data_IF_601040427178
#
_entry.id   IF_601040427178
#
_cell.length_a   1.000
_cell.length_b   1.000
_cell.length_c   1.000
_cell.angle_alpha   90.00
_cell.angle_beta   90.00
_cell.angle_gamma   90.00
#
_symmetry.space_group_name_H-M   'P 1'
#
loop_
_entity.id
_entity.type
_entity.pdbx_description
1 polymer ?
#
# COMPACT_ATOMS: atom_id res chain seq x y z
N UNK A 1 -9.69 2.89 14.60
CA UNK A 1 -9.59 1.26 14.14
C UNK A 1 -8.18 1.34 13.42
N UNK A 2 -7.37 0.10 13.54
CA UNK A 2 -6.45 -0.04 12.58
C UNK A 2 -6.82 -0.15 11.10
N UNK A 3 -6.30 0.26 9.90
CA UNK A 3 -6.18 0.79 8.67
C UNK A 3 -6.43 -0.86 8.22
N UNK A 4 -7.40 -1.09 6.93
CA UNK A 4 -7.60 -2.51 6.60
C UNK A 4 -7.36 -3.18 5.67
N UNK A 5 -6.36 -3.90 5.04
CA UNK A 5 -5.80 -4.56 3.99
C UNK A 5 -7.02 -5.52 2.95
N UNK A 6 -6.62 -5.40 1.97
CA UNK A 6 -7.81 -5.88 1.05
C UNK A 6 -7.27 -6.11 0.01
N UNK A 7 -7.73 -6.82 -1.24
CA UNK A 7 -7.09 -6.67 -2.47
C UNK A 7 -7.85 -6.69 -3.64
N UNK A 8 -7.66 -6.52 -4.99
CA UNK A 8 -8.06 -5.88 -6.34
C UNK A 8 -8.49 -6.97 -7.00
N UNK A 9 -9.61 -7.14 -6.96
CA UNK A 9 -10.32 -8.35 -7.96
C UNK A 9 -11.01 -8.38 -9.23
N UNK A 10 -9.35 -8.11 -9.79
CA UNK A 10 -9.86 -7.82 -11.47
C UNK A 10 -10.25 -9.35 -12.22
N UNK A 11 -11.07 -8.93 -13.12
CA UNK A 11 -11.52 -10.36 -14.10
C UNK A 11 -11.67 -10.50 -15.39
N UNK A 12 -10.13 -9.64 -16.13
CA UNK A 12 -9.90 -9.53 -17.34
C UNK A 12 -8.66 -10.93 -17.94
N UNK A 13 -9.46 -11.83 -17.91
CA UNK A 13 -8.66 -13.35 -17.90
C UNK A 13 -9.74 -14.26 -18.28
N UNK A 14 -9.38 -14.86 -19.24
CA UNK A 14 -10.36 -16.45 -19.88
C UNK A 14 -9.74 -17.74 -19.21
N UNK A 15 -8.96 -17.72 -18.22
CA UNK A 15 -8.39 -18.63 -17.35
C UNK A 15 -8.54 -18.67 -16.17
N UNK A 16 -9.69 -17.72 -15.78
CA UNK A 16 -9.67 -16.83 -14.51
C UNK A 16 -10.37 -18.34 -13.45
N UNK A 17 -10.55 -18.43 -12.17
CA UNK A 17 -11.01 -19.99 -11.61
C UNK A 17 -12.67 -19.11 -11.63
N UNK A 18 -13.78 -20.10 -11.22
CA UNK A 18 -14.75 -19.75 -11.13
C UNK A 18 -15.22 -19.02 -9.73
N UNK A 19 -16.22 -18.25 -9.96
CA UNK A 19 -16.25 -17.35 -8.32
C UNK A 19 -16.52 -17.74 -7.22
N UNK A 20 -17.26 -19.44 -7.61
CA UNK A 20 -16.72 -20.29 -5.54
C UNK A 20 -15.95 -20.15 -5.12
N UNK A 21 -14.90 -20.60 -6.53
CA UNK A 21 -13.69 -21.19 -5.61
C UNK A 21 -12.83 -20.17 -5.58
N UNK A 22 -12.84 -18.53 -6.00
CA UNK A 22 -12.27 -17.45 -5.57
C UNK A 22 -12.99 -17.34 -4.27
N UNK A 23 -14.51 -17.50 -3.52
CA UNK A 23 -14.59 -17.14 -2.85
C UNK A 23 -14.15 -18.16 -1.44
N UNK A 24 -14.31 -19.16 -1.67
CA UNK A 24 -13.28 -20.52 -1.39
C UNK A 24 -11.78 -19.80 -0.70
N UNK A 25 -11.15 -19.51 -1.69
CA UNK A 25 -9.90 -18.96 -2.19
C UNK A 25 -9.53 -17.78 -0.72
N UNK A 26 -10.00 -16.57 -0.99
CA UNK A 26 -10.65 -15.33 -0.50
C UNK A 26 -10.64 -16.01 1.18
N UNK A 27 -11.43 -16.71 1.42
CA UNK A 27 -11.56 -17.45 3.26
C UNK A 27 -10.16 -17.74 3.21
N UNK A 28 -9.62 -18.96 2.62
CA UNK A 28 -8.49 -19.59 3.13
C UNK A 28 -7.21 -19.02 2.91
N UNK A 29 -7.58 -18.01 2.45
CA UNK A 29 -6.18 -16.83 2.88
C UNK A 29 -6.37 -15.85 3.51
N UNK A 30 -7.46 -15.70 4.56
CA UNK A 30 -7.61 -14.78 5.44
C UNK A 30 -7.73 -13.32 4.67
N UNK A 31 -8.52 -13.03 3.34
CA UNK A 31 -8.58 -12.00 2.88
C UNK A 31 -10.19 -11.70 3.29
N UNK A 32 -10.52 -10.13 3.72
CA UNK A 32 -11.56 -10.24 4.44
C UNK A 32 -11.94 -9.31 3.62
N UNK A 33 -11.48 -8.06 2.87
CA UNK A 33 -11.61 -6.70 1.91
C UNK A 33 -11.24 -7.08 0.43
N UNK A 34 -12.60 -6.85 -0.32
CA UNK A 34 -12.39 -7.05 -1.72
C UNK A 34 -12.63 -5.57 -2.21
N UNK A 35 -11.85 -5.03 -3.40
CA UNK A 35 -12.17 -4.45 -4.26
C UNK A 35 -12.55 -4.54 -5.67
N UNK A 36 -13.95 -4.25 -6.47
CA UNK A 36 -14.13 -4.68 -7.89
C UNK A 36 -13.88 -3.64 -8.67
N UNK A 37 -14.38 -4.10 -10.05
CA UNK A 37 -13.79 -3.35 -11.05
C UNK A 37 -15.57 -3.13 -11.47
N UNK A 38 -16.48 -3.20 -11.17
CA UNK A 38 -17.77 -3.38 -11.76
C UNK A 38 -18.34 -3.70 -10.11
N UNK A 39 -19.94 -4.05 -10.69
CA UNK A 39 -20.86 -4.61 -9.68
C UNK A 39 -21.29 -6.48 -10.13
N UNK A 40 -21.04 -6.77 -10.43
CA UNK A 40 -21.52 -8.13 -11.12
C UNK A 40 -21.82 -9.41 -10.04
N UNK A 41 -23.45 -9.22 -10.66
CA UNK A 41 -24.22 -9.44 -9.39
C UNK A 41 -24.09 -11.26 -8.85
N UNK A 42 -23.44 -12.26 -9.96
CA UNK A 42 -22.57 -13.42 -9.75
C UNK A 42 -21.71 -13.35 -8.16
N UNK A 43 -20.84 -12.52 -8.83
CA UNK A 43 -19.58 -12.12 -7.75
C UNK A 43 -20.11 -11.74 -6.09
N UNK A 44 -21.26 -10.49 -6.42
CA UNK A 44 -22.15 -10.38 -4.98
C UNK A 44 -22.80 -10.87 -4.44
N UNK A 45 -23.43 -11.92 -5.22
CA UNK A 45 -24.50 -12.87 -4.46
C UNK A 45 -23.13 -14.10 -3.61
N UNK A 46 -22.02 -14.47 -4.53
CA UNK A 46 -21.39 -15.37 -4.25
C UNK A 46 -20.78 -15.02 -2.75
N UNK A 47 -20.57 -13.51 -2.45
CA UNK A 47 -20.18 -13.32 -1.79
C UNK A 47 -20.64 -12.68 -0.31
N UNK A 48 -22.57 -12.92 -0.79
CA UNK A 48 -23.05 -13.04 0.56
C UNK A 48 -23.03 -13.62 2.00
N UNK A 49 -22.97 -12.99 2.82
CA UNK A 49 -23.34 -14.01 4.08
C UNK A 49 -21.72 -14.74 4.27
N UNK A 50 -20.41 -14.15 3.87
CA UNK A 50 -19.27 -14.79 3.99
C UNK A 50 -18.25 -13.83 5.06
N UNK A 51 -18.86 -12.81 5.24
CA UNK A 51 -17.92 -12.13 6.38
C UNK A 51 -17.30 -11.06 5.13
N UNK A 52 -16.82 -11.14 4.10
CA UNK A 52 -15.98 -10.35 3.33
C UNK A 52 -16.49 -8.91 2.70
N UNK A 53 -15.93 -7.55 3.12
CA UNK A 53 -16.40 -6.35 2.91
C UNK A 53 -16.49 -6.50 1.15
N UNK A 54 -17.03 -5.21 0.61
CA UNK A 54 -16.74 -5.45 -0.96
C UNK A 54 -17.21 -3.53 -1.27
N UNK A 55 -16.05 -3.74 -2.06
CA UNK A 55 -16.19 -1.95 -2.69
C UNK A 55 -16.65 -2.42 -4.27
N UNK A 56 -17.72 -1.55 -4.43
CA UNK A 56 -18.38 -2.07 -5.98
C UNK A 56 -17.45 -0.90 -6.66
N UNK A 57 -18.01 -0.80 -7.87
CA UNK A 57 -17.35 0.21 -8.84
C UNK A 57 -18.87 -0.16 -9.90
N UNK A 58 -19.00 1.77 -9.76
CA UNK A 58 -19.30 2.20 -11.20
C UNK A 58 -18.95 2.89 -11.87
N UNK A 59 -18.99 1.79 -13.62
CA UNK A 59 -18.17 1.84 -14.30
C UNK A 59 -17.78 3.16 -15.13
N UNK A 60 -16.45 3.49 -15.61
CA UNK A 60 -16.38 4.89 -16.41
C UNK A 60 -17.19 4.94 -17.65
N UNK A 61 -18.15 4.00 -18.20
CA UNK A 61 -18.83 3.99 -19.31
C UNK A 61 -20.75 4.30 -19.03
N UNK A 62 -20.87 4.35 -17.52
CA UNK A 62 -22.31 4.76 -16.69
C UNK A 62 -21.61 6.34 -16.19
N UNK A 63 -20.96 6.63 -16.29
CA UNK A 63 -20.32 8.13 -15.85
C UNK A 63 -21.42 9.35 -16.25
N UNK A 64 -21.18 9.68 -17.36
CA UNK A 64 -22.17 10.49 -18.41
C UNK A 64 -23.56 10.44 -18.14
N UNK A 65 -24.59 9.25 -18.13
CA UNK A 65 -25.68 8.77 -17.42
C UNK A 65 -26.13 9.24 -16.35
N UNK A 66 -25.07 8.58 -14.97
CA UNK A 66 -24.82 8.67 -13.53
C UNK A 66 -25.19 10.55 -13.35
N UNK A 67 -24.15 10.97 -14.16
CA UNK A 67 -24.40 12.82 -13.79
C UNK A 67 -25.63 13.29 -14.40
N UNK A 68 -25.87 13.07 -15.67
CA UNK A 68 -27.30 13.87 -16.31
C UNK A 68 -28.43 13.17 -14.96
N UNK A 69 -28.68 12.21 -15.01
CA UNK A 69 -29.88 11.87 -14.86
C UNK A 69 -29.63 11.14 -13.35
N UNK A 70 -30.32 11.55 -12.41
CA UNK A 70 -30.53 11.76 -10.91
C UNK A 70 -31.19 9.48 -10.99
N UNK A 71 -31.80 9.44 -11.93
CA UNK A 71 -32.98 8.18 -11.36
C UNK A 71 -32.07 7.41 -12.19
N UNK A 72 -31.16 7.40 -13.20
CA UNK A 72 -30.43 6.82 -13.99
C UNK A 72 -28.85 6.39 -12.73
N UNK A 73 -28.70 7.46 -11.77
CA UNK A 73 -27.75 6.87 -10.30
C UNK A 73 -28.35 5.99 -9.73
N UNK A 74 -29.90 6.23 -8.95
CA UNK A 74 -30.69 5.74 -8.35
C UNK A 74 -30.80 4.66 -8.90
N UNK A 75 -31.50 4.06 -10.04
CA UNK A 75 -31.71 2.90 -10.60
C UNK A 75 -30.26 1.95 -10.55
N UNK A 76 -28.84 2.21 -10.77
CA UNK A 76 -28.05 1.69 -10.88
C UNK A 76 -27.98 1.70 -9.29
N UNK A 77 -27.57 1.75 -8.71
CA UNK A 77 -27.69 1.67 -6.84
C UNK A 77 -28.62 0.82 -6.31
N UNK A 78 -29.83 1.12 -7.10
CA UNK A 78 -31.12 -0.02 -6.30
C UNK A 78 -30.54 -1.34 -6.89
N UNK A 79 -30.13 -1.56 -7.93
CA UNK A 79 -29.43 -2.89 -8.69
C UNK A 79 -28.57 -3.43 -8.19
N UNK A 80 -27.75 -2.88 -7.82
CA UNK A 80 -26.65 -3.30 -7.91
C UNK A 80 -25.69 -2.78 -6.34
N UNK A 81 -26.02 -2.16 -5.63
CA UNK A 81 -26.00 -2.53 -4.26
C UNK A 81 -27.08 -2.54 -3.33
N UNK A 82 -28.44 -1.97 -3.49
CA UNK A 82 -29.57 -1.92 -2.19
C UNK A 82 -29.95 -3.74 -2.65
N UNK A 83 -29.63 -4.17 -3.92
CA UNK A 83 -30.35 -5.51 -4.24
C UNK A 83 -29.48 -6.86 -3.21
N UNK A 84 -27.97 -6.33 -3.02
CA UNK A 84 -27.20 -7.07 -2.43
C UNK A 84 -26.92 -7.07 -0.75
N UNK A 85 -26.99 -5.91 -0.44
CA UNK A 85 -26.81 -4.82 1.06
C UNK A 85 -28.17 -5.48 1.57
N UNK A 86 -28.34 -6.38 3.00
CA UNK A 86 -26.60 -6.37 3.85
C UNK A 86 -26.23 -7.88 3.54
N UNK A 87 -26.91 -8.95 2.93
CA UNK A 87 -26.27 -10.04 2.68
C UNK A 87 -24.90 -9.95 2.36
N UNK A 88 -24.29 -9.21 1.11
CA UNK A 88 -23.35 -9.12 1.01
C UNK A 88 -22.88 -7.38 1.88
N UNK A 89 -21.96 -7.37 2.21
CA UNK A 89 -20.81 -6.32 2.92
C UNK A 89 -20.59 -5.11 1.98
N UNK A 90 -21.21 -4.61 1.26
CA UNK A 90 -21.03 -3.58 0.82
C UNK A 90 -20.62 -2.68 1.45
N UNK A 91 -19.58 -1.93 1.73
CA UNK A 91 -18.81 -0.91 1.94
C UNK A 91 -18.83 0.61 1.64
N UNK A 92 -18.68 0.37 -0.14
CA UNK A 92 -18.19 1.54 -0.80
C UNK A 92 -18.58 1.36 -2.28
N UNK A 93 -18.77 2.19 -2.78
CA UNK A 93 -19.05 2.71 -4.36
C UNK A 93 -17.67 3.35 -4.75
N UNK A 94 -16.93 3.32 -5.71
CA UNK A 94 -15.88 3.82 -6.57
C UNK A 94 -17.47 4.31 -7.50
N UNK A 95 -16.84 5.53 -7.70
CA UNK A 95 -17.45 5.97 -9.02
C UNK A 95 -16.65 6.75 -9.61
N UNK A 96 -16.78 5.25 -10.90
CA UNK A 96 -15.31 5.95 -12.21
C UNK A 96 -13.97 5.23 -11.54
N UNK A 97 -12.74 4.96 -12.19
CA UNK A 97 -11.30 4.51 -12.06
C UNK A 97 -10.61 5.17 -12.61
N UNK A 98 -9.86 6.02 -12.56
CA UNK A 98 -8.73 7.06 -13.23
C UNK A 98 -9.26 7.54 -13.79
N UNK A 99 -10.51 8.39 -13.71
CA UNK A 99 -11.27 9.07 -15.09
C UNK A 99 -10.32 10.12 -15.81
N UNK A 100 -9.11 10.71 -14.99
CA UNK A 100 -8.78 12.00 -15.85
C UNK A 100 -7.91 11.64 -16.66
N UNK A 101 -7.54 10.14 -16.79
CA UNK A 101 -6.74 9.29 -17.37
C UNK A 101 -7.34 8.43 -18.41
N UNK A 102 -7.91 7.70 -18.23
CA UNK A 102 -8.91 6.25 -18.68
C UNK A 102 -10.07 6.75 -19.75
N UNK A 103 -10.93 7.89 -19.01
CA UNK A 103 -12.11 8.50 -19.86
C UNK A 103 -11.77 10.42 -19.16
N UNK A 104 -10.95 10.86 -19.93
CA UNK A 104 -10.55 12.04 -19.72
C UNK A 104 -11.99 13.71 -20.05
N UNK A 105 -12.04 12.61 -21.05
CA UNK A 105 -13.68 13.57 -21.29
C UNK A 105 -14.76 13.34 -20.35
N UNK A 106 -14.78 12.78 -19.77
CA UNK A 106 -15.68 12.55 -18.48
C UNK A 106 -15.52 13.29 -17.38
N UNK A 107 -14.22 13.68 -16.75
CA UNK A 107 -13.60 14.45 -16.18
C UNK A 107 -14.63 15.29 -15.41
N UNK A 108 -15.17 16.53 -16.27
CA UNK A 108 -16.58 17.37 -15.72
C UNK A 108 -17.91 16.87 -14.78
N UNK A 109 -18.04 14.96 -15.44
CA UNK A 109 -19.10 14.66 -15.02
C UNK A 109 -18.99 13.95 -13.95
N UNK A 110 -17.58 13.56 -13.34
CA UNK A 110 -17.70 12.96 -11.74
C UNK A 110 -18.26 13.26 -11.08
N UNK A 111 -17.79 14.18 -10.64
CA UNK A 111 -18.38 14.79 -9.17
C UNK A 111 -20.22 15.04 -9.26
N UNK A 112 -21.13 15.10 -10.23
CA UNK A 112 -22.16 15.78 -10.60
C UNK A 112 -22.75 13.80 -10.27
N UNK A 113 -21.66 12.73 -10.99
CA UNK A 113 -22.28 11.07 -10.70
C UNK A 113 -22.34 11.01 -9.12
N UNK A 114 -20.58 10.89 -8.36
CA UNK A 114 -20.54 11.45 -7.44
C UNK A 114 -21.69 11.41 -6.44
N UNK A 115 -22.44 12.69 -6.75
CA UNK A 115 -23.53 13.64 -5.98
C UNK A 115 -24.84 12.63 -6.11
N UNK A 116 -25.10 12.25 -7.49
CA UNK A 116 -26.40 11.87 -7.71
C UNK A 116 -26.34 9.62 -6.98
N UNK A 117 -25.01 9.35 -6.86
CA UNK A 117 -25.39 8.31 -6.45
C UNK A 117 -24.88 8.75 -4.73
N UNK A 118 -24.58 9.17 -4.07
CA UNK A 118 -24.96 9.54 -2.79
C UNK A 118 -26.07 9.69 -2.66
N UNK A 119 -26.55 11.16 -3.27
CA UNK A 119 -28.22 11.25 -3.21
C UNK A 119 -29.16 9.96 -3.28
N UNK A 120 -28.83 8.79 -4.05
CA UNK A 120 -30.06 7.25 -4.30
C UNK A 120 -28.90 6.50 -3.11
N UNK A 121 -28.19 6.90 -2.19
CA UNK A 121 -27.70 5.69 -0.79
C UNK A 121 -28.53 6.48 0.08
N UNK A 122 -28.40 8.14 0.28
CA UNK A 122 -29.35 8.77 1.03
C UNK A 122 -30.90 8.06 1.17
N UNK A 123 -31.26 8.36 0.09
CA UNK A 123 -33.07 8.04 -0.08
C UNK A 123 -33.37 6.59 -0.14
N UNK A 124 -32.28 5.48 -0.29
CA UNK A 124 -32.14 4.30 0.58
C UNK A 124 -31.80 3.81 1.85
N UNK A 125 -31.37 5.11 2.79
CA UNK A 125 -31.08 4.82 4.07
C UNK A 125 -29.34 4.02 4.11
N UNK A 126 -28.60 4.34 3.37
CA UNK A 126 -27.43 3.40 3.10
C UNK A 126 -26.39 4.01 2.73
N UNK A 127 -26.39 5.79 3.11
CA UNK A 127 -25.31 6.01 3.33
C UNK A 127 -24.14 6.32 4.18
N UNK A 128 -24.66 5.78 5.47
CA UNK A 128 -23.77 5.67 6.39
C UNK A 128 -23.06 4.71 6.75
N UNK A 129 -23.69 3.78 5.94
CA UNK A 129 -22.87 2.08 5.62
C UNK A 129 -21.89 2.09 4.09
N UNK A 130 -22.81 2.62 3.65
CA UNK A 130 -21.65 2.59 1.92
C UNK A 130 -21.28 4.32 1.65
N UNK A 131 -19.98 4.37 1.50
CA UNK A 131 -19.32 5.79 1.18
C UNK A 131 -19.61 5.32 -0.37
N UNK A 132 -19.08 6.55 -0.64
CA UNK A 132 -18.95 6.94 -1.98
C UNK A 132 -17.52 8.12 -2.38
N UNK A 133 -16.78 7.21 -3.02
CA UNK A 133 -15.29 7.74 -3.30
C UNK A 133 -14.81 7.50 -4.86
N UNK A 134 -14.29 8.16 -5.04
CA UNK A 134 -13.62 7.88 -7.19
C UNK A 134 -12.10 7.02 -6.89
N UNK A 135 -11.32 6.18 -7.52
CA UNK A 135 -9.96 6.54 -7.19
C UNK A 135 -9.68 6.92 -8.11
N UNK A 136 -8.49 8.15 -8.33
CA UNK A 136 -7.55 8.31 -9.18
C UNK A 136 -6.06 8.63 -9.16
N UNK A 137 -5.75 8.12 -10.44
CA UNK A 137 -4.81 7.97 -11.10
C UNK A 137 -3.39 9.05 -10.04
N UNK A 138 -2.37 8.36 -9.32
CA UNK A 138 -1.23 9.21 -8.91
C UNK A 138 -0.84 10.37 -9.56
N UNK A 139 -1.06 10.47 -11.33
CA UNK A 139 -0.60 11.36 -12.32
C UNK A 139 -2.28 12.29 -12.26
N UNK A 140 -2.50 11.97 -11.65
CA UNK A 140 -3.63 13.38 -11.31
C UNK A 140 -2.65 15.08 -10.28
N UNK A 141 -1.42 14.57 -10.00
CA UNK A 141 -0.22 15.56 -9.35
C UNK A 141 0.07 16.00 -10.37
N UNK A 142 0.19 16.89 -10.37
CA UNK A 142 1.38 17.95 -11.41
C UNK A 142 2.75 17.90 -10.94
N UNK A 143 3.12 18.10 -9.46
CA UNK A 143 4.32 18.16 -8.35
C UNK A 143 3.68 16.89 -7.75
N UNK A 144 5.06 15.93 -7.09
CA UNK A 144 4.76 15.14 -6.17
C UNK A 144 6.20 15.16 -5.26
N UNK A 145 7.37 16.00 -6.17
CA UNK A 145 8.73 15.92 -5.33
C UNK A 145 8.76 17.45 -5.19
N UNK A 146 9.96 17.79 -4.02
CA UNK A 146 9.71 17.20 -2.67
C UNK A 146 8.13 16.73 -2.30
N UNK A 147 7.89 15.69 -1.90
CA UNK A 147 6.35 15.35 -1.13
C UNK A 147 5.81 17.22 -0.93
N UNK A 148 6.08 18.20 -0.12
CA UNK A 148 5.69 19.16 0.56
C UNK A 148 5.58 20.17 -0.99
N UNK A 149 6.09 19.84 -2.32
CA UNK A 149 5.60 20.39 -3.11
C UNK A 149 4.17 20.19 -3.59
N UNK A 150 3.93 18.84 -3.46
CA UNK A 150 2.50 18.15 -4.00
C UNK A 150 0.95 18.98 -4.20
N UNK A 151 0.87 18.99 -5.83
CA UNK A 151 -0.08 19.74 -6.35
C UNK A 151 -0.74 19.10 -7.22
N UNK A 152 -2.28 18.66 -7.66
CA UNK A 152 -2.86 18.77 -8.57
C UNK A 152 -2.91 19.22 -9.56
N UNK A 153 -2.94 18.45 -10.63
CA UNK A 153 -2.41 19.46 -12.01
C UNK A 153 -3.91 20.69 -11.95
N UNK A 154 -3.44 21.39 -12.75
CA UNK A 154 -4.25 22.72 -13.21
C UNK A 154 -5.62 22.69 -14.20
N UNK A 155 -5.50 21.94 -14.72
CA UNK A 155 -6.61 21.63 -15.91
C UNK A 155 -7.72 20.31 -15.03
N UNK A 156 -7.12 19.74 -13.62
CA UNK A 156 -8.30 19.57 -12.61
C UNK A 156 -8.64 20.41 -11.31
N UNK A 157 -7.54 20.68 -10.68
CA UNK A 157 -7.03 20.96 -9.39
C UNK A 157 -8.70 22.04 -8.90
N UNK A 158 -8.75 23.01 -9.42
CA UNK A 158 -10.43 23.98 -9.19
C UNK A 158 -11.27 23.75 -9.71
N UNK A 159 -11.86 23.15 -10.85
CA UNK A 159 -12.69 22.43 -11.40
C UNK A 159 -13.48 21.33 -11.13
N UNK A 160 -12.57 20.27 -10.64
CA UNK A 160 -12.91 19.35 -10.00
C UNK A 160 -12.60 18.88 -8.66
N UNK A 161 -11.07 18.99 -8.76
CA UNK A 161 -10.32 18.19 -7.47
C UNK A 161 -11.00 18.79 -6.20
N UNK A 162 -11.14 20.32 -6.26
CA UNK A 162 -11.67 21.05 -5.51
C UNK A 162 -13.51 20.61 -4.88
N UNK A 163 -14.08 20.80 -5.64
CA UNK A 163 -15.76 20.56 -5.51
C UNK A 163 -15.71 19.15 -5.18
N UNK A 164 -14.92 18.16 -5.17
CA UNK A 164 -14.69 16.53 -5.14
C UNK A 164 -14.37 16.36 -3.25
N UNK A 165 -13.04 17.48 -3.62
CA UNK A 165 -12.49 17.14 -1.97
C UNK A 165 -13.72 18.17 -0.49
N UNK A 166 -14.33 18.72 -0.83
CA UNK A 166 -15.89 19.74 -0.43
C UNK A 166 -16.79 18.32 -0.34
N UNK A 167 -17.25 17.98 -1.38
CA UNK A 167 -18.13 16.48 -1.38
C UNK A 167 -18.04 15.56 -0.16
N UNK A 168 -16.41 14.82 -0.41
CA UNK A 168 -15.94 14.01 0.34
C UNK A 168 -15.99 14.31 1.84
N UNK A 169 -15.71 15.30 2.21
CA UNK A 169 -15.65 16.26 3.44
C UNK A 169 -17.48 16.31 3.97
N UNK A 170 -17.78 16.87 3.04
CA UNK A 170 -19.43 16.84 4.01
C UNK A 170 -20.31 15.71 3.66
N UNK A 171 -20.01 14.72 2.95
CA UNK A 171 -20.64 13.50 3.01
C UNK A 171 -19.84 12.31 3.73
N UNK A 172 -18.59 13.05 4.80
CA UNK A 172 -17.97 11.75 5.59
C UNK A 172 -17.28 10.67 4.91
N UNK A 173 -16.64 11.03 3.37
CA UNK A 173 -16.50 10.18 2.97
C UNK A 173 -14.58 10.14 2.65
N UNK A 174 -14.14 9.66 1.70
CA UNK A 174 -12.51 9.30 1.93
C UNK A 174 -12.48 9.68 0.18
N UNK A 175 -10.99 10.59 -0.04
CA UNK A 175 -10.14 10.58 -1.26
C UNK A 175 -9.81 8.86 -1.50
N UNK A 176 -9.81 8.47 -3.01
CA UNK A 176 -8.83 6.80 -2.83
C UNK A 176 -7.74 7.14 -4.26
N UNK A 177 -6.80 6.82 -3.71
CA UNK A 177 -5.79 7.19 -4.50
C UNK A 177 -4.68 5.79 -5.50
N UNK A 178 -4.49 5.48 -6.97
CA UNK A 178 -4.18 4.07 -7.37
C UNK A 178 -2.50 5.01 -6.85
N UNK A 179 -1.64 4.37 -6.22
CA UNK A 179 -0.22 4.83 -6.12
C UNK A 179 0.65 3.67 -6.30
N UNK A 180 1.30 3.74 -7.27
CA UNK A 180 2.47 2.51 -7.68
C UNK A 180 4.26 3.19 -7.31
N UNK A 181 4.55 2.46 -6.86
CA UNK A 181 6.33 2.60 -6.44
C UNK A 181 7.18 2.39 -7.47
N UNK A 182 6.15 1.09 -7.80
CA UNK A 182 6.81 0.52 -8.92
C UNK A 182 6.78 0.82 -10.21
N UNK A 183 5.93 1.91 -10.66
CA UNK A 183 6.28 2.84 -11.87
C UNK A 183 6.44 4.00 -11.83
N UNK A 184 7.06 4.51 -10.81
CA UNK A 184 8.00 5.68 -10.66
C UNK A 184 9.68 5.36 -10.68
N UNK A 185 9.53 4.19 -9.92
CA UNK A 185 11.23 3.58 -9.86
C UNK A 185 11.54 3.17 -11.21
N UNK A 186 10.57 2.43 -12.06
CA UNK A 186 10.96 1.48 -13.35
C UNK A 186 10.88 3.28 -14.72
N UNK A 187 10.27 4.16 -14.49
CA UNK A 187 10.69 5.15 -15.15
C UNK A 187 11.89 6.11 -14.92
N UNK A 188 12.55 5.97 -13.39
CA UNK A 188 13.49 6.85 -12.77
C UNK A 188 14.17 6.31 -11.99
N UNK A 189 14.73 4.81 -12.58
CA UNK A 189 15.69 4.14 -11.94
C UNK A 189 17.08 4.58 -11.36
N UNK A 190 17.59 5.31 -12.07
CA UNK A 190 18.54 6.72 -11.83
C UNK A 190 18.83 7.34 -10.53
N UNK A 191 17.08 7.59 -10.28
CA UNK A 191 16.92 8.95 -9.00
C UNK A 191 16.49 8.02 -7.74
N UNK A 192 15.36 6.85 -8.37
CA UNK A 192 15.15 6.45 -7.10
C UNK A 192 15.61 4.66 -6.80
N UNK A 193 15.87 4.75 -5.90
CA UNK A 193 16.62 3.45 -4.89
C UNK A 193 15.88 2.78 -5.20
N UNK A 194 15.73 1.10 -5.60
CA UNK A 194 14.91 0.44 -5.17
C UNK A 194 14.55 -0.24 -3.95
N UNK A 195 15.24 0.11 -2.92
CA UNK A 195 14.86 -0.44 -1.73
C UNK A 195 13.57 0.82 -1.22
N UNK A 196 14.11 2.28 -1.94
CA UNK A 196 13.30 3.47 -1.27
C UNK A 196 11.76 3.05 -1.99
N UNK A 197 11.85 2.50 -2.98
CA UNK A 197 10.35 2.14 -4.36
C UNK A 197 9.39 1.05 -3.15
N UNK A 198 10.89 -0.06 -2.95
CA UNK A 198 10.14 -1.16 -2.03
C UNK A 198 9.50 -0.91 -0.30
N UNK A 199 9.93 -0.02 -0.15
CA UNK A 199 9.28 0.75 1.34
C UNK A 199 10.41 0.61 2.50
N UNK A 200 11.75 0.10 1.56
CA UNK A 200 12.93 -0.81 2.86
C UNK A 200 14.21 0.64 2.91
N UNK A 201 13.81 1.65 2.58
CA UNK A 201 15.26 2.51 2.42
C UNK A 201 15.64 2.94 4.09
N UNK A 202 16.75 2.11 4.06
CA UNK A 202 17.66 2.67 5.53
C UNK A 202 18.03 4.31 5.67
N UNK A 203 18.43 4.43 4.64
CA UNK A 203 18.73 6.18 4.59
C UNK A 203 17.93 7.33 4.83
N UNK A 204 16.77 6.66 3.79
CA UNK A 204 15.53 7.61 3.68
C UNK A 204 15.85 8.42 2.93
N UNK A 205 15.15 9.22 2.47
CA UNK A 205 14.79 10.40 1.74
C UNK A 205 14.46 11.55 2.20
N UNK A 206 15.12 12.69 1.83
CA UNK A 206 14.56 13.81 3.35
C UNK A 206 13.84 15.22 1.86
N UNK A 207 12.27 16.07 2.79
CA UNK A 207 12.06 16.66 1.96
C UNK A 207 13.10 17.79 2.53
N UNK A 208 13.51 18.62 1.73
CA UNK A 208 14.17 19.82 1.70
C UNK A 208 13.34 20.71 2.36
N UNK A 209 12.37 20.94 2.40
CA UNK A 209 10.96 21.98 2.72
C UNK A 209 10.96 21.93 4.00
N UNK A 210 10.27 20.91 4.68
CA UNK A 210 9.52 20.26 6.02
C UNK A 210 11.10 19.76 6.66
N UNK A 211 11.76 19.11 6.29
CA UNK A 211 12.54 18.31 7.24
C UNK A 211 12.63 16.69 7.27
N UNK A 212 11.35 16.48 6.69
CA UNK A 212 10.71 15.10 7.40
C UNK A 212 11.15 14.29 6.39
N UNK A 213 11.57 13.12 6.55
CA UNK A 213 12.39 11.72 5.92
C UNK A 213 11.72 10.83 5.63
N UNK A 214 11.72 10.24 4.73
CA UNK A 214 10.50 9.34 4.18
C UNK A 214 11.61 7.87 3.27
N UNK A 215 11.10 6.86 4.53
CA UNK A 215 11.88 5.24 3.84
C UNK A 215 11.29 4.58 2.87
N UNK A 216 9.91 5.07 2.58
CA UNK A 216 9.06 4.61 1.92
C UNK A 216 8.40 5.72 0.73
N UNK A 217 8.83 5.38 -0.67
CA UNK A 217 8.47 6.07 -1.58
C UNK A 217 6.70 6.01 -1.70
N UNK A 218 5.77 5.14 -1.34
CA UNK A 218 4.53 4.96 -0.57
C UNK A 218 4.43 6.27 0.50
N UNK A 219 5.10 6.37 1.06
CA UNK A 219 4.70 7.71 2.06
C UNK A 219 4.85 8.57 1.50
N UNK A 220 6.13 9.26 0.59
CA UNK A 220 6.17 10.39 0.13
C UNK A 220 5.06 10.73 -1.32
N UNK A 221 4.71 9.37 -1.62
CA UNK A 221 3.20 9.84 -2.40
C UNK A 221 2.02 9.70 -1.84
N UNK A 222 1.58 9.45 -0.66
CA UNK A 222 0.69 9.78 0.12
C UNK A 222 0.62 11.23 0.83
N UNK A 223 2.00 11.36 1.07
CA UNK A 223 2.00 13.24 1.71
C UNK A 223 2.25 13.85 1.03
N UNK A 224 2.46 13.79 -0.28
CA UNK A 224 2.23 14.53 -1.64
C UNK A 224 0.71 14.95 -1.66
N UNK A 225 -0.11 13.99 -1.91
CA UNK A 225 -1.32 13.89 -1.64
C UNK A 225 -2.17 14.76 -0.99
N UNK A 226 -1.57 14.20 0.26
CA UNK A 226 -1.86 15.34 1.35
C UNK A 226 -1.67 16.85 1.43
N UNK A 227 -0.79 17.17 1.30
CA UNK A 227 -0.07 18.74 0.59
C UNK A 227 -0.95 19.03 -0.50
N UNK A 228 -1.44 18.48 -1.43
CA UNK A 228 -2.25 18.54 -2.74
C UNK A 228 -3.70 18.59 -2.53
N UNK A 229 -4.48 17.92 -1.30
CA UNK A 229 -5.55 18.37 -1.08
C UNK A 229 -5.69 19.55 0.06
N UNK A 230 -4.60 19.73 0.97
CA UNK A 230 -4.24 21.30 1.82
C UNK A 230 -4.68 22.31 0.90
N UNK A 231 -3.48 22.48 0.03
CA UNK A 231 -3.25 23.55 -0.95
C UNK A 231 -4.79 23.82 -1.61
N UNK A 232 -5.53 23.20 -1.50
CA UNK A 232 -7.22 23.63 -1.91
C UNK A 232 -8.11 23.56 -1.32
N UNK A 233 -7.68 24.06 0.20
CA UNK A 233 -8.69 24.41 1.24
C UNK A 233 -8.80 22.93 1.58
N UNK A 234 -9.07 22.03 1.60
CA UNK A 234 -9.43 20.56 2.57
C UNK A 234 -9.04 21.04 3.98
N UNK A 235 -9.80 21.01 4.84
CA UNK A 235 -9.79 20.97 6.24
C UNK A 235 -9.11 19.77 6.55
N UNK A 236 -8.21 19.11 6.07
CA UNK A 236 -7.07 18.43 6.67
C UNK A 236 -5.94 18.83 7.10
N UNK A 237 -6.05 20.00 6.82
CA UNK A 237 -5.16 21.48 7.06
C UNK A 237 -5.14 22.08 8.53
N UNK A 238 -5.98 22.09 9.54
CA UNK A 238 -6.41 23.24 10.13
C UNK A 238 -6.22 22.34 11.54
N UNK A 239 -5.98 21.23 12.19
CA UNK A 239 -5.52 21.00 13.32
C UNK A 239 -4.45 20.19 13.61
N UNK A 240 -3.28 21.41 13.69
CA UNK A 240 -2.43 21.73 15.19
C UNK A 240 -2.66 21.77 15.72
N UNK A 241 -3.23 20.59 17.07
CA UNK A 241 -3.79 21.13 18.61
C UNK A 241 -5.10 20.64 18.67
N UNK A 242 -4.80 19.96 19.67
CA UNK A 242 -6.95 19.02 20.25
C UNK A 242 -7.78 18.74 19.60
N UNK A 243 -7.58 17.59 19.66
CA UNK A 243 -8.74 15.95 19.75
C UNK A 243 -10.32 17.11 19.96
N UNK A 244 -11.33 16.35 19.19
CA UNK A 244 -12.32 15.96 19.14
C UNK A 244 -13.11 15.84 18.08
N UNK A 245 -12.95 14.48 17.62
CA UNK A 245 -13.41 14.43 16.47
C UNK A 245 -14.72 14.57 15.39
N UNK A 246 -13.55 15.05 14.11
CA UNK A 246 -14.60 16.08 12.59
C UNK A 246 -13.50 14.67 11.79
N UNK A 247 -14.24 14.34 10.92
CA UNK A 247 -13.61 13.40 10.08
C UNK A 247 -12.53 14.37 9.03
N UNK A 248 -11.14 14.03 9.40
CA UNK A 248 -10.55 14.70 8.28
C UNK A 248 -10.49 14.22 6.87
N UNK A 249 -10.47 14.37 5.53
CA UNK A 249 -10.86 13.78 4.66
C UNK A 249 -9.00 12.73 4.55
N UNK A 250 -9.39 11.61 4.66
CA UNK A 250 -8.66 10.55 4.69
C UNK A 250 -7.88 10.21 3.13
N UNK A 251 -7.15 10.22 2.58
CA UNK A 251 -6.66 9.72 1.76
C UNK A 251 -6.48 7.99 1.64
N UNK A 252 -7.27 6.88 1.14
CA UNK A 252 -7.03 5.36 0.83
C UNK A 252 -6.30 4.73 0.01
N UNK A 253 -5.95 3.68 -0.16
CA UNK A 253 -5.16 3.19 -1.38
C UNK A 253 -6.44 2.61 -1.74
N UNK A 254 -6.41 2.85 -2.52
CA UNK A 254 -7.50 1.97 -3.78
C UNK A 254 -6.62 0.86 -4.70
N UNK A 255 -5.34 1.03 -4.82
CA UNK A 255 -4.20 0.02 -5.54
C UNK A 255 -2.91 0.53 -5.46
N UNK A 256 -2.37 -0.71 -4.89
CA UNK A 256 -0.84 -0.68 -5.03
C UNK A 256 -0.66 -1.85 -5.16
N UNK A 257 0.85 -2.16 -5.39
CA UNK A 257 1.09 -3.39 -6.35
C UNK A 257 2.85 -3.50 -6.60
N UNK A 258 3.02 -4.23 -6.80
CA UNK A 258 4.38 -4.54 -7.92
C UNK A 258 4.33 -5.82 -8.88
N UNK A 259 4.75 -5.57 -9.71
CA UNK A 259 4.83 -6.64 -11.07
C UNK A 259 5.50 -7.93 -10.91
N UNK A 260 5.00 -9.54 -10.65
CA UNK A 260 6.23 -10.01 -10.70
C UNK A 260 6.86 -10.69 -11.90
N UNK A 261 6.58 -10.29 -12.85
CA UNK A 261 7.11 -10.87 -14.40
C UNK A 261 6.76 -10.09 -15.61
N UNK A 262 6.94 -10.46 -16.30
CA UNK A 262 6.37 -9.61 -17.79
C UNK A 262 7.49 -8.53 -18.11
N UNK A 263 7.12 -8.11 -19.78
CA UNK A 263 7.75 -7.17 -20.25
C UNK A 263 6.97 -6.05 -20.36
N UNK A 264 7.50 -4.51 -20.36
CA UNK A 264 6.90 -3.07 -20.93
C UNK A 264 7.14 -3.40 -22.19
N UNK A 265 5.68 -3.07 -23.14
CA UNK A 265 6.15 -2.96 -24.32
C UNK A 265 5.65 -1.24 -24.40
N UNK A 266 7.21 -0.80 -25.47
CA UNK A 266 6.53 1.15 -25.66
C UNK A 266 5.02 0.97 -26.45
N UNK A 267 4.18 2.19 -26.13
CA UNK A 267 3.41 2.53 -26.43
C UNK A 267 1.90 2.89 -25.88
N UNK A 268 1.71 3.05 -24.72
CA UNK A 268 1.29 4.18 -23.71
C UNK A 268 2.09 5.08 -22.83
N UNK A 269 2.05 6.58 -23.62
CA UNK A 269 2.94 7.74 -22.99
C UNK A 269 3.96 7.89 -22.06
N UNK A 270 5.05 7.16 -22.41
CA UNK A 270 6.35 7.14 -21.95
C UNK A 270 7.26 7.02 -23.34
N UNK A 271 7.16 7.64 -24.50
CA UNK A 271 8.20 7.76 -25.39
C UNK A 271 9.39 8.37 -25.23
N UNK A 272 9.48 8.84 -24.16
CA UNK A 272 10.51 9.58 -23.58
C UNK A 272 12.08 8.55 -23.20
N UNK A 273 11.74 7.91 -22.59
CA UNK A 273 12.63 6.93 -21.99
C UNK A 273 12.80 5.53 -22.76
N UNK A 274 14.06 5.36 -23.08
CA UNK A 274 14.66 4.48 -24.08
C UNK A 274 14.41 3.07 -23.59
N UNK A 275 13.50 2.16 -23.01
CA UNK A 275 13.68 1.06 -22.21
C UNK A 275 12.92 -0.16 -23.00
N UNK A 276 14.04 -0.28 -24.32
CA UNK A 276 13.20 -1.80 -24.84
C UNK A 276 14.45 -2.97 -23.85
N UNK A 277 14.04 -3.56 -23.28
CA UNK A 277 14.29 -4.68 -22.52
C UNK A 277 13.79 -5.25 -21.43
N UNK A 278 12.65 -6.39 -20.62
CA UNK A 278 11.93 -6.43 -19.41
C UNK A 278 12.81 -5.62 -18.29
N UNK A 279 11.66 -4.93 -17.12
CA UNK A 279 11.77 -4.26 -16.02
C UNK A 279 12.78 -4.83 -15.80
N UNK A 280 14.06 -4.88 -14.99
CA UNK A 280 14.89 -5.46 -14.13
C UNK A 280 13.97 -5.69 -12.60
N UNK A 281 13.32 -4.53 -12.24
CA UNK A 281 12.00 -4.52 -11.25
C UNK A 281 10.91 -5.70 -11.22
N UNK A 282 10.59 -5.78 -12.08
CA UNK A 282 9.68 -6.74 -11.99
C UNK A 282 9.73 -8.44 -11.89
N UNK A 283 9.75 -8.31 -10.78
CA UNK A 283 10.28 -9.87 -10.57
C UNK A 283 9.48 -10.47 -9.33
N UNK A 284 9.50 -12.08 -9.14
CA UNK A 284 8.64 -12.30 -7.92
C UNK A 284 9.35 -11.61 -6.22
N UNK A 285 10.91 -12.05 -6.51
CA UNK A 285 11.29 -11.30 -5.10
C UNK A 285 11.18 -10.30 -4.94
N UNK A 286 10.95 -9.05 -5.53
CA UNK A 286 10.43 -7.92 -5.54
C UNK A 286 9.08 -7.51 -4.98
N UNK A 287 8.50 -8.46 -5.83
CA UNK A 287 6.92 -7.78 -5.83
C UNK A 287 5.97 -8.62 -4.23
N UNK A 288 6.86 -9.79 -4.09
CA UNK A 288 7.32 -10.62 -2.65
C UNK A 288 7.47 -9.53 -1.69
N UNK A 289 7.86 -8.91 -1.99
CA UNK A 289 8.79 -8.01 -0.68
C UNK A 289 7.85 -6.37 -0.63
N UNK A 290 7.45 -6.03 -1.77
CA UNK A 290 6.46 -4.93 -1.50
C UNK A 290 5.36 -5.36 -1.32
N UNK A 291 4.63 -5.84 -1.39
CA UNK A 291 3.22 -6.33 -0.80
C UNK A 291 3.13 -7.19 0.34
N UNK A 292 4.32 -7.77 0.72
CA UNK A 292 4.35 -8.11 2.24
C UNK A 292 4.18 -7.09 2.72
N UNK A 293 5.46 -5.99 2.50
CA UNK A 293 5.90 -4.61 3.09
C UNK A 293 4.08 -4.13 3.54
N UNK A 294 3.45 -3.94 2.63
CA UNK A 294 2.51 -2.95 2.68
C UNK A 294 1.62 -3.84 3.31
N UNK A 295 1.17 -5.39 3.66
CA UNK A 295 0.37 -6.11 4.12
C UNK A 295 0.26 -6.26 5.45
N UNK A 296 2.08 -6.17 5.86
CA UNK A 296 2.16 -6.37 7.12
C UNK A 296 2.18 -5.22 7.83
N UNK A 297 2.35 -3.77 7.07
CA UNK A 297 2.33 -2.90 7.56
C UNK A 297 0.68 -2.19 8.53
N UNK A 298 0.23 -2.39 7.52
CA UNK A 298 -1.61 -2.37 8.09
C UNK A 298 -2.06 -3.59 8.85
N UNK A 299 -1.93 -4.71 8.86
CA UNK A 299 -1.51 -5.86 10.50
C UNK A 299 -1.00 -5.60 11.26
N UNK A 300 -0.37 -4.23 11.31
CA UNK A 300 0.77 -4.22 12.72
C UNK A 300 0.39 -2.95 13.04
N UNK A 301 -0.97 -2.25 12.46
CA UNK A 301 -1.05 -0.94 12.74
C UNK A 301 -0.26 0.63 12.36
N UNK A 302 0.70 0.00 11.77
CA UNK A 302 1.49 0.83 11.17
C UNK A 302 1.50 1.80 9.89
N UNK A 303 0.57 2.16 10.08
CA UNK A 303 -0.57 3.08 9.09
C UNK A 303 -0.22 4.66 8.68
N UNK A 304 0.41 5.38 9.82
CA UNK A 304 0.92 6.91 9.23
C UNK A 304 1.94 6.50 8.37
N UNK A 305 1.80 8.12 7.79
CA UNK A 305 2.98 8.80 7.19
C UNK A 305 3.95 9.54 7.96
N UNK A 306 5.27 10.11 7.34
CA UNK A 306 5.61 11.17 8.22
C UNK A 306 5.51 12.46 8.06
N UNK A 307 4.15 13.26 7.59
CA UNK A 307 3.28 14.06 7.59
C UNK A 307 2.17 14.06 8.71
N UNK A 308 1.60 12.61 8.27
CA UNK A 308 0.30 12.29 9.20
C UNK A 308 0.69 10.91 9.41
N UNK A 309 1.10 11.16 10.97
CA UNK A 309 1.81 9.63 11.88
C UNK A 309 0.49 8.67 12.56
N UNK A 310 -0.68 9.93 12.72
CA UNK A 310 -1.77 9.25 13.21
C UNK A 310 -2.57 8.86 12.55
N UNK A 311 -2.41 8.77 11.44
CA UNK A 311 -3.44 8.34 9.71
C UNK A 311 -3.84 7.04 9.48
N UNK A 312 -4.99 6.18 9.35
CA UNK A 312 -5.05 5.44 9.18
C UNK A 312 -5.00 4.91 7.64
N UNK A 313 -4.66 4.04 7.41
CA UNK A 313 -4.23 3.83 5.92
C UNK A 313 -4.90 2.19 5.34
N UNK A 314 -6.24 2.39 4.67
CA UNK A 314 -6.97 1.11 3.44
C UNK A 314 -6.10 1.03 2.63
N UNK A 315 -5.39 -0.07 2.34
CA UNK A 315 -4.99 -0.72 1.26
C UNK A 315 -5.58 -1.34 0.56
N UNK A 316 -5.77 -1.63 -0.90
CA UNK A 316 -6.32 -2.85 -1.97
C UNK A 316 -5.16 -3.20 -2.52
N UNK A 317 -4.54 -4.33 -2.13
CA UNK A 317 -3.28 -5.05 -3.18
C UNK A 317 -3.31 -4.98 -4.70
N UNK A 318 -3.34 -4.59 -5.40
CA UNK A 318 -3.07 -5.28 -6.93
C UNK A 318 -2.49 -6.05 -7.65
N UNK A 319 -2.89 -7.40 -7.93
CA UNK A 319 -4.13 -7.96 -7.69
C UNK A 319 -4.30 -9.19 -7.58
N UNK A 320 -5.45 -9.87 -7.17
CA UNK A 320 -6.08 -11.27 -6.47
C UNK A 320 -5.12 -12.29 -7.48
N UNK A 321 -5.56 -12.39 -9.18
CA UNK A 321 -4.80 -12.89 -9.89
C UNK A 321 -3.97 -12.24 -11.19
N UNK A 322 -2.73 -12.90 -11.73
CA UNK A 322 -2.54 -12.72 -13.04
C UNK A 322 -3.47 -12.69 -13.98
N UNK A 323 -3.77 -11.74 -14.70
CA UNK A 323 -4.84 -11.58 -15.39
C UNK A 323 -4.27 -11.64 -17.14
N UNK A 324 -4.37 -12.90 -17.59
CA UNK A 324 -3.60 -13.02 -19.20
C UNK A 324 -4.61 -11.75 -20.50
N UNK A 325 -5.41 -11.42 -20.29
CA UNK A 325 -6.00 -10.48 -20.95
C UNK A 325 -5.93 -8.75 -20.53
N UNK A 326 -5.19 -8.66 -19.81
CA UNK A 326 -4.60 -7.53 -18.90
C UNK A 326 -3.38 -6.73 -20.41
N UNK A 327 -3.32 -5.60 -20.29
CA UNK A 327 -2.07 -5.05 -21.34
C UNK A 327 -2.20 -5.01 -22.70
N UNK A 328 -1.26 -4.75 -23.56
CA UNK A 328 -1.39 -4.83 -25.00
C UNK A 328 -0.46 -6.05 -25.70
N UNK A 329 -0.76 -7.18 -25.29
CA UNK A 329 -0.45 -8.18 -25.96
C UNK A 329 0.22 -8.98 -24.99
N UNK A 330 0.77 -10.56 -25.18
CA UNK A 330 1.42 -11.51 -25.19
C UNK A 330 2.79 -11.03 -23.64
N UNK A 331 2.68 -11.47 -22.55
CA UNK A 331 3.61 -11.20 -21.39
C UNK A 331 3.87 -9.53 -21.13
N UNK A 332 2.69 -8.63 -21.41
CA UNK A 332 2.55 -7.71 -20.52
C UNK A 332 2.75 -7.75 -19.52
N UNK A 333 3.53 -6.30 -18.86
CA UNK A 333 3.59 -6.43 -16.84
C UNK A 333 2.00 -6.13 -16.72
N UNK A 334 1.29 -5.71 -17.13
CA UNK A 334 -0.04 -5.71 -16.43
C UNK A 334 -0.63 -7.04 -15.99
N UNK A 335 0.13 -8.16 -16.58
CA UNK A 335 -0.76 -9.64 -16.54
C UNK A 335 0.01 -10.21 -15.36
N UNK A 336 0.69 -9.74 -14.49
CA UNK A 336 1.63 -9.94 -13.36
C UNK A 336 1.77 -9.55 -12.37
N UNK A 337 0.98 -8.65 -11.77
CA UNK A 337 1.10 -8.21 -10.48
C UNK A 337 -0.18 -8.99 -10.00
N UNK A 338 -0.74 -10.41 -10.06
CA UNK A 338 -1.76 -11.15 -8.99
C UNK A 338 -1.02 -11.65 -7.81
N UNK A 339 -1.18 -11.92 -6.80
CA UNK A 339 -0.78 -12.84 -5.71
C UNK A 339 -0.98 -14.59 -5.86
N UNK A 340 -1.73 -14.41 -6.78
CA UNK A 340 -1.95 -15.94 -7.68
C UNK A 340 -1.91 -16.16 -8.84
N UNK A 341 -1.44 -17.23 -9.02
CA UNK A 341 -2.03 -17.60 -11.03
C UNK A 341 -3.53 -18.19 -10.84
N UNK A 342 -3.84 -18.18 -12.29
CA UNK A 342 -5.35 -18.36 -12.44
C UNK A 342 -5.46 -20.15 -11.90
N UNK A 343 -4.89 -20.73 -11.84
CA UNK A 343 -4.91 -21.88 -11.28
C UNK A 343 -4.84 -22.11 -9.63
N UNK A 344 -4.78 -21.25 -8.90
CA UNK A 344 -5.02 -20.40 -7.48
C UNK A 344 -3.60 -21.00 -6.44
N UNK A 345 -2.79 -21.58 -7.25
CA UNK A 345 -1.29 -21.26 -6.71
C UNK A 345 -0.68 -20.12 -6.40
N UNK A 346 -0.47 -19.90 -5.13
CA UNK A 346 0.12 -18.39 -4.63
C UNK A 346 1.30 -18.27 -6.21
N UNK A 347 2.05 -16.93 -6.11
CA UNK A 347 3.06 -16.88 -7.22
C UNK A 347 4.15 -16.49 -6.29
N UNK A 348 3.66 -15.71 -4.75
CA UNK A 348 4.62 -15.79 -3.55
C UNK A 348 4.03 -16.21 -2.52
N UNK A 349 4.65 -16.78 -1.18
CA UNK A 349 4.32 -16.44 -0.22
C UNK A 349 3.87 -15.10 0.45
N UNK A 350 2.65 -14.99 1.34
CA UNK A 350 1.94 -13.93 2.01
C UNK A 350 1.04 -14.22 2.82
N UNK A 351 0.46 -13.27 3.80
CA UNK A 351 -0.02 -13.78 5.07
C UNK A 351 -1.16 -12.45 5.42
N UNK A 352 -2.62 -13.00 5.25
CA UNK A 352 -3.39 -12.07 5.65
C UNK A 352 -4.12 -12.07 6.68
N UNK A 353 -3.37 -12.60 7.56
CA UNK A 353 -3.86 -13.14 8.94
C UNK A 353 -3.19 -12.57 10.19
N UNK A 354 -2.61 -12.30 9.69
CA UNK A 354 -1.57 -10.57 10.39
C UNK A 354 -0.90 -11.96 11.42
N UNK A 355 -0.88 -13.60 10.96
CA UNK A 355 0.96 -13.95 11.78
C UNK A 355 2.08 -13.03 11.64
N UNK A 356 2.66 -12.72 12.85
CA UNK A 356 3.34 -11.99 12.71
C UNK A 356 4.50 -11.75 11.56
N UNK A 357 4.52 -11.80 10.40
CA UNK A 357 5.95 -11.77 10.20
C UNK A 357 7.02 -11.33 10.44
N UNK A 358 8.09 -12.03 10.45
CA UNK A 358 9.57 -11.30 10.79
C UNK A 358 9.82 -10.15 10.86
N UNK A 359 9.77 -9.52 12.12
CA UNK A 359 10.18 -7.90 12.04
C UNK A 359 11.38 -7.55 12.84
N UNK A 360 12.42 -7.04 12.30
CA UNK A 360 13.58 -6.77 13.34
C UNK A 360 13.41 -4.90 13.59
N UNK A 361 14.43 -5.23 14.65
CA UNK A 361 14.47 -3.38 14.96
C UNK A 361 16.35 -2.98 14.18
N UNK A 362 16.58 -2.37 13.52
CA UNK A 362 18.06 -2.30 13.41
C UNK A 362 18.20 -0.80 13.89
N UNK A 363 19.84 -0.68 13.87
CA UNK A 363 20.11 1.21 14.25
C UNK A 363 19.94 1.74 13.03
N UNK A 364 19.36 3.00 13.44
CA UNK A 364 19.46 3.86 12.62
C UNK A 364 20.92 4.84 12.34
N UNK A 365 21.75 4.58 11.38
CA UNK A 365 23.40 5.05 11.41
C UNK A 365 23.24 6.19 11.20
N UNK A 366 22.44 7.31 10.54
CA UNK A 366 22.68 8.58 10.48
C UNK A 366 22.30 9.41 11.59
N UNK A 367 21.58 8.77 13.38
CA UNK A 367 21.42 9.23 14.19
C UNK A 367 23.00 9.53 15.38
N UNK A 368 24.06 9.12 14.98
CA UNK A 368 25.07 8.92 15.30
C UNK A 368 25.96 8.22 16.25
N UNK A 369 26.90 8.25 16.62
CA UNK A 369 28.04 7.64 17.53
C UNK A 369 27.38 7.34 18.97
N UNK A 370 27.83 8.66 19.18
CA UNK A 370 27.29 8.88 20.38
C UNK A 370 25.77 8.59 21.39
N UNK A 371 24.67 9.11 20.20
CA UNK A 371 23.31 8.47 20.35
C UNK A 371 23.12 6.89 20.20
N UNK A 372 23.36 6.26 19.06
CA UNK A 372 23.73 5.21 19.44
C UNK A 372 24.55 4.41 20.05
N UNK A 373 25.82 4.27 20.69
CA UNK A 373 26.06 3.80 21.88
C UNK A 373 25.16 3.95 22.94
N UNK A 374 24.54 5.49 23.64
CA UNK A 374 23.68 5.37 24.50
C UNK A 374 22.73 4.76 24.39
N UNK A 375 22.46 4.46 23.74
CA UNK A 375 21.11 3.71 23.42
C UNK A 375 21.25 1.98 23.10
N UNK A 376 22.62 1.71 22.61
CA UNK A 376 22.92 0.36 23.16
C UNK A 376 23.16 -0.23 24.59
N UNK A 377 23.89 1.10 25.50
CA UNK A 377 24.20 0.74 26.80
C UNK A 377 22.79 0.53 27.36
N UNK A 378 21.56 1.58 26.79
CA UNK A 378 20.03 1.44 27.56
C UNK A 378 19.34 0.09 26.93
N UNK A 379 19.50 -0.47 25.72
CA UNK A 379 18.69 -2.14 25.16
C UNK A 379 19.62 -2.96 26.34
N UNK A 380 21.03 -3.05 26.45
CA UNK A 380 21.84 -4.02 26.93
C UNK A 380 21.59 -3.72 28.58
N UNK A 381 20.95 -3.17 28.94
CA UNK A 381 20.51 -2.42 30.59
C UNK A 381 19.29 -3.05 30.91
N UNK A 382 18.35 -3.20 29.75
CA UNK A 382 16.86 -3.20 29.95
C UNK A 382 16.68 -4.21 29.37
N UNK A 383 16.74 -5.63 29.39
CA UNK A 383 16.66 -6.78 28.61
C UNK A 383 17.10 -7.34 27.15
N UNK A 384 17.92 -6.19 26.79
CA UNK A 384 18.03 -7.36 25.62
C UNK A 384 19.64 -8.31 25.73
N UNK A 385 19.61 -8.98 25.06
CA UNK A 385 20.87 -10.43 25.29
C UNK A 385 21.50 -9.27 24.36
N UNK A 386 22.56 -9.00 24.73
CA UNK A 386 24.28 -8.55 24.49
C UNK A 386 25.23 -9.15 24.44
N UNK A 387 25.04 -10.98 24.72
CA UNK A 387 26.16 -11.95 24.95
C UNK A 387 26.92 -12.09 23.84
N UNK A 388 26.22 -11.91 22.42
CA UNK A 388 26.68 -12.25 20.99
C UNK A 388 27.47 -11.39 20.13
N UNK A 389 27.51 -9.97 21.47
CA UNK A 389 27.82 -8.63 20.70
C UNK A 389 29.24 -8.50 21.62
N UNK A 390 29.63 -9.78 22.47
CA UNK A 390 30.82 -9.23 23.32
C UNK A 390 32.25 -9.87 22.53
N UNK A 391 33.37 -9.51 23.21
CA UNK A 391 34.58 -9.55 22.33
C UNK A 391 34.98 -11.01 22.56
N UNK A 392 35.20 -11.58 21.31
CA UNK A 392 35.30 -13.06 21.14
C UNK A 392 34.43 -13.87 21.08
N UNK A 393 32.86 -12.89 20.84
CA UNK A 393 31.20 -13.36 20.81
C UNK A 393 30.98 -13.96 19.06
N UNK A 394 29.97 -14.61 18.74
CA UNK A 394 30.16 -15.30 17.34
C UNK A 394 29.76 -13.27 16.47
N UNK A 395 29.06 -12.84 17.21
CA UNK A 395 28.17 -11.00 16.24
C UNK A 395 29.13 -10.52 17.05
N UNK A 396 30.26 -10.65 17.34
CA UNK A 396 30.87 -9.46 17.79
C UNK A 396 31.64 -8.61 16.54
N UNK A 397 31.82 -9.45 15.64
CA UNK A 397 32.34 -8.57 14.19
C UNK A 397 31.06 -8.43 13.04
N UNK A 398 31.68 -7.07 12.09
CA UNK A 398 31.61 -6.31 12.78
C UNK A 398 31.52 -5.24 13.88
N UNK A 399 33.25 -5.02 14.43
CA UNK A 399 33.11 -4.24 15.51
C UNK A 399 33.17 -2.70 15.08
N UNK A 400 31.96 -2.75 15.23
CA UNK A 400 30.91 -1.32 14.90
C UNK A 400 29.89 -1.07 15.77
N UNK A 401 29.44 0.12 16.57
CA UNK A 401 28.46 0.73 17.08
C UNK A 401 27.08 0.44 16.52
N UNK A 402 27.16 0.73 15.10
CA UNK A 402 25.77 0.55 14.05
C UNK A 402 25.48 -1.02 14.34
N UNK A 403 26.45 -2.11 13.75
CA UNK A 403 26.29 -3.30 14.21
C UNK A 403 25.76 -3.60 15.21
N UNK A 404 26.55 -3.78 16.35
CA UNK A 404 26.27 -4.20 17.65
C UNK A 404 24.91 -3.76 18.40
N UNK A 405 24.44 -2.00 18.15
CA UNK A 405 23.76 -1.45 18.51
C UNK A 405 22.15 -2.04 17.43
N UNK A 406 22.34 -2.25 16.07
CA UNK A 406 21.43 -3.25 15.50
C UNK A 406 20.82 -4.55 16.36
N UNK A 407 22.05 -5.66 16.79
CA UNK A 407 21.81 -6.63 17.42
C UNK A 407 21.02 -6.53 19.03
N UNK A 408 21.55 -5.75 19.64
CA UNK A 408 20.89 -5.14 21.20
C UNK A 408 18.88 -4.72 20.76
N UNK A 409 19.09 -3.84 19.98
CA UNK A 409 17.79 -2.82 19.46
C UNK A 409 16.77 -4.35 19.05
N UNK A 410 17.40 -5.31 17.86
CA UNK A 410 17.12 -6.67 17.84
C UNK A 410 16.20 -7.39 18.68
N UNK A 411 17.05 -7.66 19.56
CA UNK A 411 16.69 -8.60 20.70
C UNK A 411 15.70 -7.86 21.75
N UNK A 412 16.15 -6.88 21.94
CA UNK A 412 15.11 -5.77 22.73
C UNK A 412 13.17 -5.76 22.13
N UNK A 413 13.52 -5.52 21.28
CA UNK A 413 12.39 -5.60 20.31
C UNK A 413 11.57 -6.57 20.45
N UNK A 414 12.03 -7.94 20.09
CA UNK A 414 12.29 -9.42 20.05
C UNK A 414 11.15 -9.48 21.29
N UNK A 415 11.95 -9.29 22.33
CA UNK A 415 11.48 -9.54 23.97
C UNK A 415 10.32 -9.12 24.78
N UNK A 416 10.38 -7.89 24.02
CA UNK A 416 9.33 -6.69 24.06
C UNK A 416 7.83 -7.12 23.17
N UNK A 417 8.17 -8.29 22.70
CA UNK A 417 6.75 -8.58 22.01
C UNK A 417 6.44 -8.41 20.12
N UNK A 418 7.87 -7.36 20.02
CA UNK A 418 7.71 -6.76 18.98
C UNK A 418 7.20 -5.28 18.55
N UNK A 419 6.56 -4.63 19.76
CA UNK A 419 6.08 -3.92 20.17
C UNK A 419 6.74 -2.24 19.34
N UNK A 420 6.16 -1.72 18.45
CA UNK A 420 6.62 -0.98 17.75
C UNK A 420 7.46 0.53 18.46
N UNK A 421 6.95 0.46 19.89
CA UNK A 421 7.40 1.75 20.59
C UNK A 421 8.90 0.92 21.05
N UNK A 422 9.58 -0.34 21.49
CA UNK A 422 10.54 -1.04 21.72
C UNK A 422 11.30 -0.80 20.79
N UNK A 423 11.03 0.01 19.82
CA UNK A 423 11.99 -0.18 18.42
C UNK A 423 12.51 1.55 18.28
N UNK A 424 11.92 2.37 18.72
CA UNK A 424 12.28 3.92 18.62
C UNK A 424 13.36 4.11 19.49
N UNK A 425 13.98 4.16 20.64
CA UNK A 425 14.94 4.20 20.94
C UNK A 425 15.35 5.90 20.65
N UNK A 426 14.35 6.60 20.86
CA UNK A 426 14.73 8.38 20.32
C UNK A 426 15.27 8.53 19.01
N UNK A 427 14.64 7.47 18.15
CA UNK A 427 15.04 8.20 16.36
C UNK A 427 16.65 7.67 16.19
N UNK A 428 16.87 6.30 17.00
CA UNK A 428 18.37 5.65 17.19
C UNK A 428 17.90 4.30 16.47
N UNK A 429 16.66 3.79 16.38
CA UNK A 429 16.50 2.53 15.85
C UNK A 429 14.96 2.81 14.78
N UNK A 430 14.71 1.93 13.85
CA UNK A 430 13.62 1.64 13.04
C UNK A 430 13.58 0.32 12.91
N UNK A 431 12.27 -0.17 12.58
CA UNK A 431 11.98 -1.69 12.73
C UNK A 431 11.91 -1.96 10.98
N UNK A 432 12.51 -3.32 10.34
CA UNK A 432 12.49 -3.46 8.90
C UNK A 432 11.85 -4.67 8.66
N UNK A 433 10.99 -4.95 7.93
CA UNK A 433 10.71 -6.11 7.62
C UNK A 433 10.91 -7.26 6.03
N UNK A 434 12.50 -7.03 6.62
CA UNK A 434 13.23 -8.01 5.64
C UNK A 434 14.49 -8.62 6.62
N UNK A 435 14.93 -9.27 6.79
CA UNK A 435 15.86 -9.96 7.28
C UNK A 435 17.07 -8.61 6.98
N UNK A 436 17.86 -8.49 8.20
CA UNK A 436 19.17 -7.62 7.39
C UNK A 436 20.15 -8.30 7.29
N UNK A 437 20.49 -8.06 5.52
CA UNK A 437 21.63 -8.83 5.20
C UNK A 437 23.06 -7.82 4.97
N UNK A 438 23.82 -8.34 5.75
CA UNK A 438 24.92 -7.62 5.31
C UNK A 438 25.88 -8.16 3.98
N UNK A 439 26.35 -7.48 2.92
CA UNK A 439 26.85 -8.06 2.11
C UNK A 439 28.34 -8.42 2.16
N UNK A 440 28.93 -8.31 3.33
CA UNK A 440 30.27 -8.34 3.66
C UNK A 440 30.71 -9.95 4.47
N UNK A 441 30.11 -10.83 4.84
CA UNK A 441 30.20 -11.99 5.52
C UNK A 441 30.14 -13.12 4.70
N UNK A 442 29.64 -13.20 3.52
CA UNK A 442 29.87 -14.61 2.92
C UNK A 442 30.96 -15.34 2.94
N UNK A 443 32.31 -14.72 3.73
CA UNK A 443 33.41 -15.72 3.10
C UNK A 443 34.30 -16.48 4.41
N UNK A 444 33.36 -16.55 5.68
CA UNK A 444 33.63 -17.19 6.81
C UNK A 444 32.80 -18.01 7.64
N UNK A 445 32.77 -19.13 7.60
CA UNK A 445 32.36 -20.47 7.84
C UNK A 445 31.02 -21.34 6.82
N UNK A 446 31.24 -21.70 6.04
CA UNK A 446 30.38 -22.79 5.53
C UNK A 446 30.47 -24.13 6.60
N UNK A 447 30.18 -24.43 7.43
CA UNK A 447 30.05 -26.24 7.75
C UNK A 447 28.80 -26.47 7.36
N UNK A 448 29.34 -27.98 6.64
CA UNK A 448 28.41 -28.86 5.91
C UNK A 448 28.31 -30.10 7.48
N UNK A 449 26.42 -30.30 7.71
CA UNK A 449 26.39 -31.20 8.18
C UNK A 449 26.29 -32.63 7.61
N UNK A 450 26.34 -33.79 8.62
CA UNK A 450 26.46 -34.49 7.46
C UNK A 450 24.70 -35.11 6.89
N UNK A 451 23.92 -33.99 6.35
CA UNK A 451 22.67 -34.24 5.59
C UNK A 451 23.24 -33.15 4.00
N UNK A 452 24.03 -32.54 4.14
CA UNK A 452 25.02 -32.08 2.91
C UNK A 452 23.94 -30.45 2.44
N UNK A 453 22.93 -30.08 3.68
CA UNK A 453 22.42 -28.94 3.87
C UNK A 453 22.89 -27.62 3.97
N UNK A 454 23.13 -26.63 3.66
CA UNK A 454 23.97 -24.94 3.83
C UNK A 454 23.11 -24.25 4.57
N UNK A 455 23.35 -24.70 6.00
CA UNK A 455 23.18 -23.63 7.23
C UNK A 455 23.96 -22.32 7.27
N UNK A 456 23.14 -20.65 6.67
CA UNK A 456 23.72 -19.92 6.40
C UNK A 456 23.12 -19.61 8.13
N UNK A 457 24.09 -19.38 9.22
CA UNK A 457 23.88 -18.58 9.96
C UNK A 457 23.98 -17.19 9.98
N UNK A 458 23.49 -16.70 9.84
CA UNK A 458 23.55 -15.23 9.88
C UNK A 458 23.56 -14.48 11.31
N UNK A 459 23.99 -13.39 12.17
CA UNK A 459 24.44 -12.80 12.95
C UNK A 459 23.32 -11.87 13.74
N UNK A 460 22.45 -12.45 12.78
CA UNK A 460 20.76 -12.63 13.80
C UNK A 460 20.08 -13.65 13.88
N UNK A 461 20.43 -14.00 15.18
CA UNK A 461 19.77 -15.24 16.14
C UNK A 461 18.23 -14.88 16.11
N UNK A 462 17.70 -15.91 15.10
CA UNK A 462 16.30 -16.31 15.31
C UNK A 462 16.16 -16.69 16.74
N UNK A 463 14.87 -16.37 17.66
CA UNK A 463 15.09 -16.77 18.90
C UNK A 463 14.15 -18.33 18.27
N UNK A 464 14.54 -19.67 18.73
CA UNK A 464 13.90 -21.29 18.92
C UNK A 464 12.27 -20.65 19.36
#
# INVERSE_FOLDING_TARGET
DAGEVGVSYGRLGNNLPSTASVVKLLKQSGITTVRLYDANSTVLKALANTGITVMVMLPNDHLAAAAADPSSARRWVRQNVAAHYPATRIHGVAVGNEVFEEASNLTRQLVPAMANVHAALVRLGLDEAVKVSTPIAFTALQESWPPSAGRFRDDIAKPVMKPMLDFLERTRSYLTINAYPFFAYVEQPDKISLDYALGNSKAGVRDPVTGLVYHSLLDAQLDATYFAMEKLGSSASARQGNSLGGPDASAYISESGWSSGGRRRPGRRLEKAGYGAGAPAATIANAKAYNNYLINRVLSGDTGTPYRPDADMDVYIFALFNENEKGCGADDIEQHFGLFYPNQTKVYEFDFRGGALPSWCVANASAGQARLQAALDYACGHGADCSDIQPRAPCFEPNTVVAHASHAFNSYYQRSGRDKAACDFAGAAYVVHHAPSEPKLRSVFSRRDSTGLILTESCFCSPT
#
